data_IF_737921546950
#
_entry.id   IF_737921546950
#
_cell.length_a   1.000
_cell.length_b   1.000
_cell.length_c   1.000
_cell.angle_alpha   90.00
_cell.angle_beta   90.00
_cell.angle_gamma   90.00
#
_symmetry.space_group_name_H-M   'P 1'
#
loop_
_entity.id
_entity.type
_entity.pdbx_description
1 polymer ?
#
# COMPACT_ATOMS: atom_id res chain seq x y z
N UNK A 1 -13.61 34.26 11.05
CA UNK A 1 -14.21 34.26 9.86
C UNK A 1 -12.79 34.58 8.55
N UNK A 2 -12.06 35.16 8.73
CA UNK A 2 -10.85 35.51 7.32
C UNK A 2 -10.03 34.51 7.43
N UNK A 3 -9.61 33.50 8.35
CA UNK A 3 -8.49 33.07 8.73
C UNK A 3 -8.97 31.17 8.12
N UNK A 4 -10.43 31.08 8.24
CA UNK A 4 -11.29 29.61 7.77
C UNK A 4 -11.55 29.79 6.49
N UNK A 5 -11.95 31.16 5.58
CA UNK A 5 -11.85 31.68 4.70
C UNK A 5 -10.58 31.15 3.20
N UNK A 6 -9.52 31.69 3.82
CA UNK A 6 -7.94 32.04 3.68
C UNK A 6 -7.63 30.53 3.43
N UNK A 7 -7.90 29.48 4.58
CA UNK A 7 -7.53 28.10 4.80
C UNK A 7 -8.40 27.18 4.14
N UNK A 8 -9.40 27.54 3.71
CA UNK A 8 -10.46 26.18 3.46
C UNK A 8 -10.49 25.59 4.29
N UNK A 9 -10.47 25.77 5.28
CA UNK A 9 -10.74 24.72 6.28
C UNK A 9 -11.69 25.68 8.09
N UNK A 10 -12.76 24.83 8.06
CA UNK A 10 -13.48 24.94 9.04
C UNK A 10 -12.75 25.04 10.35
N UNK A 11 -12.00 24.10 10.88
CA UNK A 11 -11.21 23.61 12.12
C UNK A 11 -9.60 23.93 11.73
N UNK A 12 -9.11 25.20 12.26
CA UNK A 12 -7.51 25.71 11.99
C UNK A 12 -7.10 25.24 13.42
N UNK A 13 -7.37 25.61 14.66
CA UNK A 13 -6.93 25.58 15.89
C UNK A 13 -7.94 24.51 16.66
N UNK A 14 -7.29 24.31 18.14
CA UNK A 14 -8.25 23.82 19.19
C UNK A 14 -9.19 25.15 19.31
N UNK A 15 -9.09 26.10 19.21
CA UNK A 15 -10.35 26.69 20.02
C UNK A 15 -11.62 26.95 18.94
N UNK A 16 -11.21 26.31 17.43
CA UNK A 16 -12.31 26.72 16.66
C UNK A 16 -13.53 25.82 17.18
N UNK A 17 -12.83 24.60 17.62
CA UNK A 17 -13.91 23.51 17.77
C UNK A 17 -12.64 22.05 18.38
N UNK A 18 -12.61 22.27 19.61
CA UNK A 18 -11.60 20.99 20.40
C UNK A 18 -12.34 19.74 20.15
N UNK A 19 -13.44 19.86 20.10
CA UNK A 19 -14.25 17.87 20.04
C UNK A 19 -13.78 17.74 18.23
N UNK A 20 -13.99 18.63 17.71
CA UNK A 20 -14.16 18.21 15.86
C UNK A 20 -12.41 18.34 15.99
N UNK A 21 -11.88 18.94 15.89
CA UNK A 21 -9.97 19.11 16.08
C UNK A 21 -9.76 17.26 16.91
N UNK A 22 -10.20 16.81 17.77
CA UNK A 22 -9.89 15.87 18.79
C UNK A 22 -10.29 14.72 17.36
N UNK A 23 -11.17 14.80 16.79
CA UNK A 23 -11.91 13.83 15.92
C UNK A 23 -10.81 13.97 14.59
N UNK A 24 -10.95 14.98 13.89
CA UNK A 24 -10.07 15.07 12.60
C UNK A 24 -8.42 14.71 13.06
N UNK A 25 -8.16 15.04 14.62
CA UNK A 25 -6.78 14.24 15.10
C UNK A 25 -6.48 12.98 14.49
N UNK A 26 -7.51 12.49 15.03
CA UNK A 26 -7.60 10.74 14.95
C UNK A 26 -7.91 10.35 13.83
N UNK A 27 -8.95 10.44 12.84
CA UNK A 27 -9.00 10.21 11.91
C UNK A 27 -7.41 10.65 10.77
N UNK A 28 -6.77 11.29 11.12
CA UNK A 28 -5.52 11.72 10.68
C UNK A 28 -4.36 10.53 10.96
N UNK A 29 -4.70 10.27 12.42
CA UNK A 29 -3.68 8.91 12.51
C UNK A 29 -4.16 7.77 12.21
N UNK A 30 -5.13 7.75 11.91
CA UNK A 30 -5.72 6.75 10.91
C UNK A 30 -5.60 6.47 9.37
N UNK A 31 -5.65 7.39 8.87
CA UNK A 31 -5.32 7.45 7.79
C UNK A 31 -3.75 7.06 7.47
N UNK A 32 -3.06 7.34 8.51
CA UNK A 32 -1.55 7.57 8.38
C UNK A 32 -1.51 5.89 8.59
N UNK A 33 -2.29 5.22 9.66
CA UNK A 33 -2.27 3.94 9.87
C UNK A 33 -2.35 2.93 8.59
N UNK A 34 -3.43 3.40 8.18
CA UNK A 34 -4.02 2.77 6.37
C UNK A 34 -2.63 2.64 5.63
N UNK A 35 -1.95 3.88 5.19
CA UNK A 35 -1.45 4.09 4.66
C UNK A 35 0.21 3.14 4.72
N UNK A 36 0.39 3.45 5.95
CA UNK A 36 1.61 2.24 6.29
C UNK A 36 1.08 0.83 6.18
N UNK A 37 -0.01 0.74 6.59
CA UNK A 37 -0.32 -1.35 6.52
C UNK A 37 -0.29 -1.23 5.11
N UNK A 38 -1.16 -0.81 4.16
CA UNK A 38 -1.16 -0.31 2.64
C UNK A 38 0.42 -0.97 2.45
N UNK A 39 1.34 -0.17 2.79
CA UNK A 39 2.77 -0.22 2.25
C UNK A 39 3.41 -1.44 2.95
N UNK A 40 2.82 -1.74 3.56
CA UNK A 40 4.06 -3.24 4.36
C UNK A 40 3.12 -4.61 3.79
N UNK A 41 1.95 -4.54 3.34
CA UNK A 41 1.80 -5.15 2.27
C UNK A 41 1.83 -5.11 1.03
N UNK A 42 2.28 -3.82 0.94
CA UNK A 42 2.79 -4.25 -0.67
C UNK A 42 4.48 -4.75 -0.94
N UNK A 43 5.83 -3.97 0.05
CA UNK A 43 6.72 -4.75 0.66
C UNK A 43 6.38 -6.46 0.73
N UNK A 44 5.34 -6.97 1.36
CA UNK A 44 5.53 -8.39 1.35
C UNK A 44 5.43 -8.47 -0.16
N UNK A 45 4.15 -8.27 -0.83
CA UNK A 45 4.11 -9.03 -2.19
C UNK A 45 4.99 -8.93 -2.72
N UNK A 46 6.10 -7.45 -3.07
CA UNK A 46 7.46 -7.69 -3.51
C UNK A 46 8.40 -8.57 -3.18
N UNK A 47 8.34 -9.21 -1.62
CA UNK A 47 9.23 -10.20 -1.45
C UNK A 47 8.44 -11.60 -1.96
N UNK A 48 7.25 -11.54 -1.70
CA UNK A 48 6.76 -12.73 -2.72
C UNK A 48 6.90 -12.59 -4.28
N UNK A 49 7.34 -11.68 -4.82
CA UNK A 49 7.51 -11.66 -6.58
C UNK A 49 9.08 -12.40 -6.46
N UNK A 50 9.70 -11.35 -5.66
CA UNK A 50 11.12 -11.92 -5.34
C UNK A 50 11.53 -13.89 -5.10
N UNK A 51 10.41 -14.21 -4.68
CA UNK A 51 10.64 -15.69 -4.07
C UNK A 51 9.80 -16.81 -5.47
N UNK A 52 8.84 -15.96 -6.13
CA UNK A 52 7.97 -16.44 -7.24
C UNK A 52 9.40 -16.19 -8.50
N UNK A 53 10.17 -15.16 -8.32
CA UNK A 53 11.50 -15.35 -9.38
C UNK A 53 12.20 -16.22 -9.30
N UNK A 54 12.45 -16.69 -7.85
CA UNK A 54 13.71 -17.69 -7.88
C UNK A 54 13.02 -19.24 -7.89
N UNK A 55 11.55 -19.15 -7.67
CA UNK A 55 10.79 -20.43 -7.87
C UNK A 55 10.76 -20.37 -9.91
N UNK A 56 10.82 -19.59 -10.54
CA UNK A 56 10.67 -20.08 -12.16
C UNK A 56 12.46 -20.32 -12.38
N UNK A 57 13.05 -19.70 -11.63
CA UNK A 57 14.67 -20.33 -11.88
C UNK A 57 14.88 -21.56 -11.67
N UNK A 58 14.38 -22.19 -10.47
CA UNK A 58 14.37 -23.28 -10.10
C UNK A 58 13.91 -24.48 -10.88
N UNK A 59 12.64 -23.86 -11.49
CA UNK A 59 11.44 -24.81 -12.23
C UNK A 59 12.71 -25.13 -13.59
N UNK A 60 13.17 -23.68 -14.38
CA UNK A 60 14.22 -23.78 -15.35
C UNK A 60 15.18 -25.06 -15.17
N UNK A 61 15.93 -24.68 -14.27
CA UNK A 61 16.90 -25.93 -13.94
C UNK A 61 16.64 -27.16 -14.00
N UNK A 62 15.44 -27.26 -13.15
CA UNK A 62 14.68 -28.69 -13.30
C UNK A 62 14.26 -29.34 -14.36
N UNK A 63 14.05 -28.42 -15.60
CA UNK A 63 13.65 -28.67 -17.00
C UNK A 63 14.75 -29.18 -17.47
N UNK A 64 16.07 -28.93 -17.07
CA UNK A 64 17.43 -28.87 -17.86
C UNK A 64 17.99 -30.07 -17.37
N UNK A 65 17.42 -30.38 -16.30
CA UNK A 65 18.09 -31.68 -15.71
C UNK A 65 17.29 -32.85 -16.13
N UNK A 66 16.14 -32.70 -16.23
CA UNK A 66 15.08 -33.76 -17.17
C UNK A 66 15.61 -34.25 -18.12
N UNK A 67 15.55 -33.35 -18.79
CA UNK A 67 16.23 -33.45 -20.46
C UNK A 67 17.60 -34.19 -20.16
N UNK A 68 18.64 -33.57 -19.13
CA UNK A 68 20.04 -34.41 -19.36
C UNK A 68 19.55 -35.89 -18.66
N UNK A 69 18.63 -36.14 -17.70
CA UNK A 69 18.65 -37.51 -17.36
C UNK A 69 17.67 -38.20 -18.46
N UNK A 70 17.25 -37.59 -19.90
CA UNK A 70 16.08 -38.55 -20.51
C UNK A 70 17.92 -38.65 -21.11
N UNK A 71 18.49 -37.80 -21.68
CA UNK A 71 19.68 -37.91 -22.46
C UNK A 71 20.86 -39.12 -22.38
N UNK A 72 20.94 -39.20 -20.34
CA UNK A 72 21.82 -40.59 -20.08
C UNK A 72 21.02 -41.64 -20.15
N UNK A 73 20.16 -42.06 -20.87
CA UNK A 73 19.39 -43.45 -20.98
C UNK A 73 19.99 -44.20 -22.02
N UNK A 74 20.72 -42.50 -23.34
CA UNK A 74 21.07 -43.28 -24.55
C UNK A 74 22.43 -43.56 -24.59
N UNK A 75 22.42 -44.86 -25.66
CA UNK A 75 23.44 -45.82 -25.55
C UNK A 75 24.67 -44.68 -26.10
N UNK A 76 24.81 -43.77 -26.56
CA UNK A 76 25.73 -42.93 -27.12
C UNK A 76 25.76 -41.74 -25.90
N UNK A 77 25.54 -41.38 -24.85
CA UNK A 77 25.48 -40.60 -24.19
C UNK A 77 27.05 -40.66 -23.18
N UNK A 78 27.61 -39.51 -22.80
CA UNK A 78 28.58 -39.64 -22.26
C UNK A 78 28.13 -39.49 -20.41
N UNK A 79 27.98 -40.15 -19.25
CA UNK A 79 27.28 -40.56 -18.16
C UNK A 79 27.88 -39.70 -17.28
N UNK A 80 29.40 -39.30 -17.57
CA UNK A 80 30.12 -38.27 -16.42
C UNK A 80 30.29 -37.29 -16.76
N UNK A 81 29.72 -36.77 -18.21
CA UNK A 81 29.44 -35.47 -18.31
C UNK A 81 28.45 -34.82 -18.21
N UNK A 82 26.81 -35.93 -17.93
CA UNK A 82 26.34 -35.72 -17.44
C UNK A 82 25.58 -35.28 -16.26
N UNK A 83 26.74 -36.38 -15.49
CA UNK A 83 26.88 -36.70 -13.86
C UNK A 83 26.95 -35.03 -13.48
N UNK A 84 28.47 -34.33 -14.04
CA UNK A 84 28.71 -33.02 -13.57
C UNK A 84 27.60 -32.03 -14.09
N UNK A 85 27.03 -32.19 -14.90
CA UNK A 85 25.94 -31.16 -15.79
C UNK A 85 24.98 -31.17 -14.31
N UNK A 86 24.80 -32.55 -13.92
CA UNK A 86 23.75 -32.60 -12.69
C UNK A 86 23.88 -32.50 -11.50
N UNK A 87 25.36 -32.31 -10.78
CA UNK A 87 26.15 -32.31 -10.02
C UNK A 87 25.58 -30.51 -10.04
N UNK A 88 26.28 -29.63 -11.10
CA UNK A 88 25.80 -28.04 -11.45
C UNK A 88 24.59 -27.94 -10.71
N UNK A 89 23.92 -28.13 -11.47
CA UNK A 89 22.14 -28.10 -11.71
C UNK A 89 22.11 -28.13 -9.96
N UNK A 90 21.92 -28.96 -9.68
CA UNK A 90 21.69 -29.59 -7.99
C UNK A 90 22.28 -28.18 -7.26
N UNK A 91 23.56 -27.84 -7.15
CA UNK A 91 23.97 -27.00 -6.46
C UNK A 91 23.42 -25.75 -6.78
N UNK A 92 22.88 -25.15 -8.03
CA UNK A 92 22.52 -24.19 -8.46
C UNK A 92 21.01 -24.05 -7.86
N UNK A 93 20.48 -24.99 -8.04
CA UNK A 93 19.04 -25.22 -7.47
C UNK A 93 18.66 -25.24 -5.78
N UNK A 94 19.66 -25.59 -5.22
CA UNK A 94 19.79 -25.61 -3.43
C UNK A 94 20.17 -24.62 -3.25
N UNK A 95 20.71 -24.02 -4.09
CA UNK A 95 21.18 -22.28 -3.52
C UNK A 95 20.18 -21.55 -3.38
N UNK A 96 19.55 -21.52 -4.65
CA UNK A 96 18.43 -20.53 -4.71
C UNK A 96 16.83 -21.20 -3.70
N UNK A 97 16.80 -22.31 -3.64
CA UNK A 97 15.75 -22.93 -2.83
C UNK A 97 16.25 -22.23 -1.36
N UNK A 98 17.61 -22.73 -1.03
CA UNK A 98 18.07 -21.73 0.62
C UNK A 98 17.56 -21.00 0.67
N UNK A 99 17.34 -20.14 -0.20
CA UNK A 99 17.18 -18.00 -0.65
C UNK A 99 15.58 -18.33 -0.15
N UNK A 100 14.64 -19.20 -1.17
CA UNK A 100 13.56 -18.78 -1.64
C UNK A 100 12.50 -19.09 -0.49
N UNK A 101 12.65 -20.89 -0.35
CA UNK A 101 12.10 -22.38 0.81
C UNK A 101 12.62 -22.46 1.58
N UNK A 102 13.89 -21.62 1.51
CA UNK A 102 14.69 -21.94 3.37
C UNK A 102 15.14 -23.36 3.21
N UNK A 103 15.16 -24.09 2.25
CA UNK A 103 15.39 -25.26 2.18
C UNK A 103 16.97 -25.47 0.89
N UNK A 104 18.12 -25.39 1.62
CA UNK A 104 19.25 -26.00 1.08
C UNK A 104 19.42 -27.14 0.15
N UNK A 105 19.00 -28.14 0.64
CA UNK A 105 18.69 -30.04 0.67
C UNK A 105 17.33 -29.46 -0.27
N UNK A 106 16.81 -29.00 -1.13
CA UNK A 106 15.54 -29.41 -1.65
C UNK A 106 15.63 -30.38 -2.55
N UNK A 107 16.73 -30.65 -3.77
CA UNK A 107 17.19 -31.85 -4.64
C UNK A 107 18.65 -32.15 -4.27
N UNK A 108 18.53 -33.93 -3.98
CA UNK A 108 19.14 -34.74 -4.01
C UNK A 108 18.83 -35.86 -4.59
N UNK A 109 19.78 -36.62 -4.58
CA UNK A 109 19.97 -38.13 -5.38
C UNK A 109 19.59 -38.10 -7.38
N UNK A 110 20.54 -37.07 -8.28
CA UNK A 110 20.25 -37.02 -9.05
C UNK A 110 21.24 -37.60 -9.61
N UNK A 111 21.37 -39.18 -10.21
CA UNK A 111 22.16 -39.69 -10.72
C UNK A 111 21.89 -40.47 -12.57
N UNK A 112 23.05 -40.25 -13.32
CA UNK A 112 23.36 -39.97 -14.71
C UNK A 112 22.88 -41.93 -15.17
N UNK A 113 23.56 -42.63 -14.00
CA UNK A 113 23.30 -43.64 -14.29
C UNK A 113 21.75 -44.72 -13.89
N UNK A 114 21.05 -43.82 -12.95
CA UNK A 114 19.83 -44.37 -13.06
C UNK A 114 18.66 -43.38 -13.33
N UNK A 115 17.80 -43.20 -14.95
CA UNK A 115 17.37 -42.40 -15.20
C UNK A 115 15.93 -42.21 -14.61
N UNK A 116 15.77 -43.80 -14.03
CA UNK A 116 14.31 -44.06 -13.60
C UNK A 116 14.24 -43.35 -12.16
N UNK A 117 14.91 -42.98 -11.18
CA UNK A 117 14.51 -42.67 -10.28
C UNK A 117 15.45 -41.27 -10.04
N UNK A 118 16.18 -40.63 -11.44
CA UNK A 118 16.34 -39.16 -11.19
C UNK A 118 14.82 -38.92 -11.50
N UNK A 119 13.94 -39.02 -12.73
CA UNK A 119 12.88 -38.73 -13.22
C UNK A 119 12.17 -38.68 -11.81
N UNK A 120 11.74 -39.94 -11.22
CA UNK A 120 10.74 -39.32 -9.99
C UNK A 120 11.32 -38.30 -9.08
N UNK A 121 12.77 -38.13 -8.63
CA UNK A 121 12.96 -37.24 -8.26
C UNK A 121 12.47 -36.09 -8.62
N UNK A 122 13.13 -35.70 -10.17
CA UNK A 122 11.95 -34.19 -10.32
C UNK A 122 11.12 -33.92 -10.52
N UNK A 123 10.58 -35.12 -10.90
CA UNK A 123 8.81 -35.15 -10.90
C UNK A 123 8.28 -34.54 -9.36
N UNK A 124 9.17 -34.63 -8.09
CA UNK A 124 8.55 -34.78 -6.76
C UNK A 124 9.03 -33.43 -6.38
N UNK A 125 10.24 -32.93 -7.03
CA UNK A 125 10.57 -31.50 -7.15
C UNK A 125 9.84 -30.33 -8.18
N UNK A 126 9.54 -30.78 -8.96
CA UNK A 126 8.28 -30.12 -9.82
C UNK A 126 7.36 -29.69 -9.22
N UNK A 127 6.62 -31.11 -8.32
CA UNK A 127 5.12 -30.74 -7.82
C UNK A 127 5.79 -29.75 -6.81
N UNK A 128 6.21 -30.07 -5.43
CA UNK A 128 6.69 -28.94 -4.59
C UNK A 128 7.26 -27.87 -5.31
N UNK A 129 7.68 -27.24 -5.99
CA UNK A 129 7.75 -25.87 -7.06
C UNK A 129 6.59 -25.19 -7.43
N UNK A 130 5.67 -26.24 -7.77
CA UNK A 130 4.50 -25.52 -8.13
C UNK A 130 3.19 -25.45 -7.44
N UNK A 131 3.75 -26.32 -6.48
CA UNK A 131 2.58 -25.90 -5.01
C UNK A 131 3.08 -24.80 -4.14
N UNK A 132 4.34 -24.61 -4.20
CA UNK A 132 4.92 -23.05 -3.40
C UNK A 132 4.61 -21.89 -4.53
N UNK A 133 4.29 -21.99 -5.86
CA UNK A 133 4.37 -21.02 -6.47
C UNK A 133 2.96 -20.82 -6.93
N UNK A 134 1.59 -21.79 -6.51
CA UNK A 134 -0.08 -21.55 -6.59
C UNK A 134 0.15 -21.12 -5.50
N UNK A 135 0.84 -21.11 -3.32
CA UNK A 135 0.66 -20.82 -2.58
C UNK A 135 1.07 -19.04 -2.69
N UNK A 136 1.97 -18.86 -3.20
CA UNK A 136 2.22 -17.57 -3.55
C UNK A 136 1.81 -16.75 -4.07
N UNK A 137 1.14 -17.40 -5.16
CA UNK A 137 0.20 -16.83 -6.05
C UNK A 137 -1.34 -16.16 -5.39
N UNK A 138 -1.60 -17.46 -4.55
CA UNK A 138 -2.76 -17.32 -3.80
C UNK A 138 -2.93 -15.88 -2.47
N UNK A 139 -1.86 -16.06 -1.90
CA UNK A 139 -1.09 -15.00 -1.31
C UNK A 139 -0.83 -13.75 -2.18
N UNK A 140 -0.55 -13.79 -2.96
CA UNK A 140 -0.42 -12.33 -3.99
C UNK A 140 -1.86 -11.68 -3.99
N UNK A 141 -2.71 -12.67 -4.30
CA UNK A 141 -4.00 -12.74 -4.43
C UNK A 141 -4.27 -11.64 -3.14
N UNK A 142 -4.48 -12.27 -2.15
CA UNK A 142 -5.37 -11.93 -1.10
C UNK A 142 -4.58 -10.63 -0.32
N UNK A 143 -2.92 -10.36 -1.03
CA UNK A 143 -2.15 -9.28 -0.47
C UNK A 143 -2.77 -7.81 -1.39
N UNK A 144 -2.75 -7.97 -2.73
CA UNK A 144 -3.97 -7.13 -3.39
C UNK A 144 -4.94 -6.60 -3.19
N UNK A 145 -5.83 -7.42 -2.49
CA UNK A 145 -7.27 -7.22 -2.03
C UNK A 145 -7.25 -6.47 -0.55
N UNK A 146 -5.79 -6.72 0.14
CA UNK A 146 -5.72 -6.05 1.72
C UNK A 146 -5.19 -4.85 0.83
N UNK A 147 -4.47 -4.71 -0.22
CA UNK A 147 -4.15 -2.82 -0.68
C UNK A 147 -5.46 -2.39 -0.95
N UNK A 148 -6.41 -3.09 -1.63
CA UNK A 148 -7.34 -2.26 -1.62
C UNK A 148 -8.32 -1.83 -0.66
N UNK A 149 -8.78 -2.49 0.02
CA UNK A 149 -9.54 -2.69 1.31
C UNK A 149 -8.59 -1.66 2.45
N UNK A 150 -7.66 -1.43 2.20
CA UNK A 150 -6.85 -0.27 3.19
C UNK A 150 -6.68 1.65 2.08
N UNK A 151 -6.68 0.98 0.95
CA UNK A 151 -7.03 2.31 0.28
C UNK A 151 -8.23 2.81 0.14
N UNK A 152 -9.30 1.97 0.20
CA UNK A 152 -10.72 2.19 0.53
C UNK A 152 -10.97 2.89 1.85
N UNK A 153 -10.46 2.27 2.79
CA UNK A 153 -10.75 2.87 3.74
C UNK A 153 -9.84 3.96 4.10
N UNK A 154 -8.72 4.47 3.84
CA UNK A 154 -8.22 5.63 3.80
C UNK A 154 -8.94 6.59 3.27
N UNK A 155 -9.88 6.07 2.24
CA UNK A 155 -10.23 7.14 1.15
C UNK A 155 -11.77 7.40 1.75
N UNK A 156 -12.37 6.79 2.49
CA UNK A 156 -13.38 6.77 3.23
C UNK A 156 -13.08 7.96 4.64
N UNK A 157 -11.78 7.46 5.27
CA UNK A 157 -11.73 8.33 6.14
C UNK A 157 -11.29 9.87 6.37
N UNK A 158 -10.57 10.18 4.93
CA UNK A 158 -10.00 11.33 4.54
C UNK A 158 -11.11 11.89 4.08
N UNK A 159 -12.25 11.47 3.46
CA UNK A 159 -13.83 12.22 3.41
C UNK A 159 -14.56 12.32 4.96
N UNK A 160 -14.18 11.87 5.07
CA UNK A 160 -14.83 11.95 7.02
C UNK A 160 -14.23 13.11 7.71
N UNK A 161 -12.77 13.24 7.70
CA UNK A 161 -11.96 13.97 7.84
C UNK A 161 -12.36 15.48 7.24
N UNK A 162 -12.49 15.23 5.95
CA UNK A 162 -12.69 16.63 5.34
C UNK A 162 -14.02 17.38 5.29
N UNK A 163 -14.95 16.28 5.45
CA UNK A 163 -16.38 16.58 6.00
C UNK A 163 -16.28 17.62 7.53
N UNK A 164 -15.71 16.85 8.03
CA UNK A 164 -15.21 17.68 9.58
C UNK A 164 -14.32 19.08 9.69
N UNK A 165 -13.20 19.10 8.83
CA UNK A 165 -12.36 20.22 8.51
C UNK A 165 -12.25 21.08 7.39
N UNK A 166 -13.30 21.14 6.41
CA UNK A 166 -13.62 21.73 5.72
C UNK A 166 -14.34 22.88 5.46
N UNK A 167 -14.04 24.47 5.82
CA UNK A 167 -15.20 25.34 5.00
C UNK A 167 -15.86 24.91 4.12
N UNK A 168 -17.49 24.88 4.33
CA UNK A 168 -18.19 25.56 3.24
C UNK A 168 -18.12 26.62 2.91
N UNK A 169 -17.52 27.47 1.60
CA UNK A 169 -17.32 28.22 1.49
C UNK A 169 -18.58 28.74 1.22
N UNK A 170 -19.66 28.39 0.84
CA UNK A 170 -20.61 29.26 0.24
C UNK A 170 -21.18 29.89 1.63
N UNK A 171 -21.14 28.95 2.74
CA UNK A 171 -21.79 29.35 4.06
C UNK A 171 -20.85 30.34 4.68
N UNK A 172 -19.92 29.83 4.87
CA UNK A 172 -18.96 31.38 5.49
C UNK A 172 -18.72 32.85 5.08
N UNK A 173 -19.15 32.24 3.20
CA UNK A 173 -18.91 33.81 3.02
C UNK A 173 -20.28 34.53 3.11
N UNK A 174 -21.34 33.77 2.95
CA UNK A 174 -22.44 34.68 3.30
C UNK A 174 -22.68 35.05 4.86
N UNK A 175 -22.01 33.93 5.80
CA UNK A 175 -22.13 34.59 7.38
C UNK A 175 -21.23 35.59 7.40
N UNK A 176 -20.15 35.87 6.80
CA UNK A 176 -18.78 37.10 6.82
C UNK A 176 -19.85 38.48 6.09
N UNK A 177 -20.49 37.92 5.18
CA UNK A 177 -21.46 39.25 4.31
C UNK A 177 -22.28 39.87 5.31
N UNK A 178 -23.26 39.10 5.64
CA UNK A 178 -23.83 39.13 6.76
C UNK A 178 -23.22 39.57 7.79
N UNK A 179 -22.51 39.64 8.89
CA UNK A 179 -21.51 40.19 9.27
C UNK A 179 -20.76 42.14 9.42
N UNK A 180 -21.01 41.84 7.86
CA UNK A 180 -20.27 42.72 7.22
C UNK A 180 -21.60 44.09 7.57
N UNK A 181 -22.49 43.30 6.67
CA UNK A 181 -23.55 44.35 7.05
C UNK A 181 -24.50 44.59 8.03
N UNK A 182 -24.44 44.11 9.03
CA UNK A 182 -24.78 44.28 10.35
C UNK A 182 -23.79 45.30 11.19
N UNK A 183 -22.52 45.36 10.60
CA UNK A 183 -21.39 45.84 11.42
C UNK A 183 -21.78 47.43 10.57
N UNK A 184 -21.89 47.80 9.33
CA UNK A 184 -22.17 49.00 8.86
C UNK A 184 -23.50 49.19 9.24
N UNK A 185 -24.79 48.93 9.55
CA UNK A 185 -25.87 49.45 9.74
C UNK A 185 -25.52 49.65 11.22
N UNK A 186 -25.03 49.04 11.95
CA UNK A 186 -24.39 49.62 13.56
C UNK A 186 -23.62 50.95 13.42
N UNK A 187 -22.96 51.49 12.38
CA UNK A 187 -21.89 52.60 12.38
C UNK A 187 -22.80 53.53 11.77
N UNK A 188 -23.85 53.10 10.97
CA UNK A 188 -24.82 54.29 10.68
C UNK A 188 -25.98 54.95 11.63
N UNK A 189 -26.67 53.62 12.41
CA UNK A 189 -26.97 54.38 13.20
C UNK A 189 -26.11 55.04 14.79
N UNK A 190 -24.93 54.65 14.77
CA UNK A 190 -24.33 55.61 15.73
C UNK A 190 -23.85 57.06 15.07
N UNK A 191 -23.71 57.31 13.95
CA UNK A 191 -23.57 58.21 13.22
C UNK A 191 -24.89 59.40 13.28
N UNK A 192 -26.15 58.53 12.77
CA UNK A 192 -27.06 59.47 13.09
C UNK A 192 -27.28 59.95 14.94
N UNK A 193 -27.05 58.67 15.31
CA UNK A 193 -27.05 59.74 17.29
C UNK A 193 -26.57 60.52 17.33
N UNK A 194 -24.93 60.90 17.02
CA UNK A 194 -23.84 61.37 17.05
C UNK A 194 -24.50 62.64 16.38
N UNK A 195 -25.64 62.73 15.22
CA UNK A 195 -25.58 63.93 14.27
C UNK A 195 -26.58 64.43 15.28
N UNK A 196 -27.99 63.79 15.48
CA UNK A 196 -28.96 64.04 16.56
C UNK A 196 -28.61 65.23 17.56
N UNK A 197 -27.71 64.59 18.20
CA UNK A 197 -26.86 65.34 19.39
C UNK A 197 -26.44 66.37 18.97
N UNK A 198 -25.43 66.48 17.76
CA UNK A 198 -25.14 67.86 17.42
C UNK A 198 -26.24 68.85 17.00
N UNK A 199 -27.26 68.49 16.24
CA UNK A 199 -28.43 69.29 16.48
C UNK A 199 -28.93 70.07 17.92
N UNK A 200 -29.13 68.97 18.67
CA UNK A 200 -29.62 69.78 19.90
C UNK A 200 -29.05 70.38 20.75
N UNK A 201 -27.63 70.33 20.14
CA UNK A 201 -26.51 71.17 21.05
C UNK A 201 -26.40 72.69 20.12
N UNK A 202 -26.54 72.43 19.08
CA UNK A 202 -26.75 73.90 18.52
C UNK A 202 -28.29 74.47 18.36
N UNK A 203 -29.11 73.78 18.71
CA UNK A 203 -30.22 74.62 19.54
C UNK A 203 -30.28 75.69 20.23
N UNK A 204 -29.63 74.63 21.82
CA UNK A 204 -29.44 75.17 23.12
C UNK A 204 -28.26 76.67 23.23
N UNK A 205 -27.92 76.79 22.35
CA UNK A 205 -26.97 77.93 21.84
C UNK A 205 -27.93 79.44 21.21
#
# INVERSE_FOLDING_TARGET
KDEKLASGKKINSASDDPAGLQISTRLTSQINGYQQESANVQDQANTNNVQESGLGAINESLQRASVLSIQSGSPLSDPAAIQGELDQLTEQINAVAGEVLGDPSFLSGLDASDPTTTQAALEDAFASVNESASTLGAENNALSSQVSTYETARVNVSESRSRIEDTDYASETSDKERLNVILQAAIINKKDEESRKGILINQLV
#
